data_IF_185877747196
#
_entry.id   IF_185877747196
#
_cell.length_a   1.000
_cell.length_b   1.000
_cell.length_c   1.000
_cell.angle_alpha   90.00
_cell.angle_beta   90.00
_cell.angle_gamma   90.00
#
_symmetry.space_group_name_H-M   'P 1'
#
loop_
_entity.id
_entity.type
_entity.pdbx_description
1 polymer ?
#
# COMPACT_ATOMS: atom_id res chain seq x y z
N UNK A 1 2.47 -6.47 -7.22
CA UNK A 1 2.29 -7.22 -6.37
C UNK A 1 3.35 -7.39 -5.51
N UNK A 2 4.42 -7.11 -5.12
CA UNK A 2 5.27 -7.22 -4.44
C UNK A 2 4.72 -6.14 -3.16
N UNK A 3 3.73 -4.81 -3.01
CA UNK A 3 3.35 -4.34 -1.92
C UNK A 3 1.35 -5.57 -0.93
N UNK A 4 1.87 -6.49 -2.20
CA UNK A 4 0.09 -7.02 -1.54
C UNK A 4 0.68 -8.35 -1.30
N UNK A 5 2.39 -8.73 -1.22
CA UNK A 5 2.76 -10.14 -0.08
C UNK A 5 3.32 -9.34 0.63
N UNK A 6 3.75 -8.00 0.62
CA UNK A 6 4.45 -7.16 1.99
C UNK A 6 3.34 -7.03 2.79
N UNK A 7 1.83 -6.60 2.53
CA UNK A 7 0.40 -6.82 2.93
C UNK A 7 0.21 -7.89 3.52
N UNK A 8 0.13 -8.68 2.84
CA UNK A 8 -0.29 -9.84 3.37
C UNK A 8 0.29 -10.81 4.16
N UNK A 9 1.77 -10.67 3.96
CA UNK A 9 2.46 -10.96 5.31
C UNK A 9 2.38 -10.16 6.44
N UNK A 10 2.68 -8.59 6.56
CA UNK A 10 2.55 -8.50 7.88
C UNK A 10 1.45 -8.49 8.41
N UNK A 11 0.22 -8.77 7.86
CA UNK A 11 -1.34 -9.47 8.10
C UNK A 11 -1.44 -10.54 9.05
N UNK A 12 -0.14 -11.28 8.30
CA UNK A 12 -0.21 -13.22 8.57
C UNK A 12 0.76 -13.01 10.48
N UNK A 13 1.30 -11.91 10.30
CA UNK A 13 2.52 -11.80 11.30
C UNK A 13 1.59 -11.06 12.88
N UNK A 14 0.37 -10.63 12.53
CA UNK A 14 -0.62 -9.57 13.22
C UNK A 14 0.02 -8.28 13.63
N UNK A 15 1.00 -8.13 12.76
CA UNK A 15 1.27 -6.34 12.72
C UNK A 15 0.88 -5.84 12.20
N UNK A 16 0.58 -4.89 13.43
CA UNK A 16 -0.54 -3.27 12.43
C UNK A 16 0.03 -2.28 12.19
N UNK A 17 1.12 -2.14 11.84
CA UNK A 17 1.77 -1.17 11.21
C UNK A 17 3.34 -1.42 10.17
N UNK A 18 2.72 -1.05 9.25
CA UNK A 18 3.36 -1.17 8.25
C UNK A 18 4.13 0.19 7.36
N UNK A 19 5.45 -0.08 7.07
CA UNK A 19 6.07 1.22 6.29
C UNK A 19 6.00 0.54 4.85
N UNK A 20 5.65 1.20 3.64
CA UNK A 20 5.97 0.71 2.62
C UNK A 20 6.96 2.70 2.26
N UNK A 21 8.23 2.00 1.33
CA UNK A 21 8.46 3.19 0.43
C UNK A 21 8.63 2.67 -0.71
N UNK A 22 8.18 3.60 -1.66
CA UNK A 22 8.15 2.99 -3.09
C UNK A 22 8.31 4.49 -4.01
N UNK A 23 9.12 4.14 -5.06
CA UNK A 23 8.98 5.42 -6.76
C UNK A 23 7.92 4.96 -7.30
N UNK A 24 7.01 3.95 -7.43
CA UNK A 24 6.02 4.01 -7.89
C UNK A 24 4.72 4.65 -7.96
N UNK A 25 4.65 5.98 -8.40
CA UNK A 25 3.31 6.77 -8.19
C UNK A 25 2.23 6.04 -8.79
N UNK A 26 2.25 5.34 -9.29
CA UNK A 26 0.55 3.84 -9.32
C UNK A 26 0.34 3.47 -8.21
N UNK A 27 1.55 3.27 -7.27
CA UNK A 27 1.08 2.81 -6.20
C UNK A 27 0.33 3.28 -5.06
N UNK A 28 1.28 4.42 -4.93
CA UNK A 28 0.65 5.91 -4.15
C UNK A 28 -1.03 6.26 -4.62
N UNK A 29 -1.39 6.10 -5.93
CA UNK A 29 -2.47 6.70 -6.53
C UNK A 29 -3.46 5.18 -6.14
N UNK A 30 -2.79 4.04 -6.09
CA UNK A 30 -3.56 2.91 -5.71
C UNK A 30 -4.10 3.09 -4.14
N UNK A 31 -3.84 3.35 -3.45
CA UNK A 31 -3.87 3.52 -2.15
C UNK A 31 -4.99 4.37 -1.69
N UNK A 32 -5.13 5.54 -2.48
CA UNK A 32 -6.49 6.38 -2.64
C UNK A 32 -7.88 5.68 -3.62
N UNK A 33 -7.03 5.55 -4.82
CA UNK A 33 -8.09 5.07 -5.88
C UNK A 33 -8.02 3.79 -6.10
N UNK A 34 -8.44 2.75 -5.83
CA UNK A 34 -8.25 1.24 -6.19
C UNK A 34 -8.21 0.90 -7.25
N UNK A 35 -9.34 1.68 -7.99
CA UNK A 35 -9.98 1.31 -9.61
C UNK A 35 -8.79 0.92 -10.37
N UNK A 36 -7.93 2.09 -9.63
CA UNK A 36 -6.50 2.04 -10.43
C UNK A 36 -5.98 0.73 -11.00
N UNK A 37 -6.31 0.04 -9.89
CA UNK A 37 -5.53 -1.19 -10.27
C UNK A 37 -5.79 -2.66 -10.96
N UNK A 38 -4.84 -2.79 -11.68
CA UNK A 38 -5.57 -4.00 -12.63
C UNK A 38 -6.39 -4.91 -12.05
N UNK A 39 -7.31 -5.47 -13.31
CA UNK A 39 -8.61 -6.38 -12.97
C UNK A 39 -8.18 -7.24 -12.12
N UNK A 40 -6.97 -8.38 -12.76
CA UNK A 40 -6.37 -9.67 -12.10
C UNK A 40 -5.69 -9.22 -10.50
N UNK A 41 -5.40 -7.84 -10.55
CA UNK A 41 -5.11 -7.69 -8.92
C UNK A 41 -5.91 -6.97 -8.05
N UNK A 42 -6.73 -6.46 -8.25
CA UNK A 42 -7.96 -6.24 -7.93
C UNK A 42 -8.40 -6.32 -6.28
N UNK A 43 -9.32 -7.76 -6.47
CA UNK A 43 -9.14 -8.72 -5.39
C UNK A 43 -8.52 -8.58 -4.42
N UNK A 44 -7.60 -8.82 -4.89
CA UNK A 44 -5.98 -9.07 -3.24
C UNK A 44 -5.88 -7.71 -2.96
N UNK A 45 -6.07 -6.91 -3.82
CA UNK A 45 -5.46 -5.29 -3.36
C UNK A 45 -6.74 -5.21 -2.20
N UNK A 46 -8.23 -5.20 -2.77
CA UNK A 46 -9.07 -4.33 -1.90
C UNK A 46 -8.97 -5.69 -0.68
N UNK A 47 -8.65 -6.90 -0.87
CA UNK A 47 -8.51 -7.93 0.38
C UNK A 47 -7.44 -7.13 1.61
N UNK A 48 -6.16 -6.39 0.52
CA UNK A 48 -5.53 -5.77 2.00
C UNK A 48 -5.93 -4.70 2.28
N UNK A 49 -6.61 -3.93 1.42
CA UNK A 49 -7.19 -2.66 2.48
C UNK A 49 -8.39 -2.96 3.10
N UNK A 50 -8.72 -4.21 3.24
CA UNK A 50 -9.61 -4.42 4.51
C UNK A 50 -8.94 -4.71 6.06
N UNK A 51 -7.79 -4.73 5.59
CA UNK A 51 -7.21 -5.11 7.15
C UNK A 51 -6.68 -3.63 7.92
N UNK A 52 -6.59 -3.89 8.88
CA UNK A 52 -6.82 -2.84 10.01
C UNK A 52 -5.46 -2.40 10.55
N UNK A 53 -4.41 -2.57 9.11
CA UNK A 53 -2.93 -2.09 9.14
C UNK A 53 -3.08 -0.51 9.43
N UNK A 54 -1.95 -0.03 9.55
CA UNK A 54 -1.53 1.57 9.82
C UNK A 54 -0.30 1.46 8.47
N UNK A 55 -0.71 2.00 7.35
CA UNK A 55 0.40 2.08 6.07
C UNK A 55 0.56 3.43 6.78
N UNK A 56 2.04 3.00 6.30
CA UNK A 56 3.02 4.81 6.33
C UNK A 56 3.29 4.53 5.12
N UNK A 57 3.06 5.24 3.53
CA UNK A 57 3.21 4.96 2.41
C UNK A 57 4.15 6.71 2.75
N UNK A 58 5.42 6.01 1.95
CA UNK A 58 6.41 7.26 1.22
C UNK A 58 7.13 7.18 0.25
N UNK A 59 6.60 7.96 -0.76
CA UNK A 59 7.11 8.18 -2.30
C UNK A 59 8.11 9.18 -2.04
N UNK A 60 8.92 8.15 -2.77
CA UNK A 60 10.87 8.66 -2.89
C UNK A 60 11.14 9.13 -4.25
N UNK A 61 10.61 10.10 -4.66
CA UNK A 61 11.25 10.56 -6.12
C UNK A 61 12.57 11.13 -5.72
N UNK A 62 13.59 11.30 -6.49
CA UNK A 62 15.10 11.59 -6.26
C UNK A 62 15.26 12.97 -6.01
N UNK A 63 13.87 13.83 -5.87
CA UNK A 63 13.81 15.20 -5.85
C UNK A 63 13.19 15.96 -3.72
N UNK A 64 12.37 15.16 -3.79
CA UNK A 64 11.57 15.42 -3.05
C UNK A 64 10.37 14.08 -2.13
N UNK A 65 10.89 13.80 -0.90
CA UNK A 65 10.01 12.71 0.15
C UNK A 65 8.68 13.18 0.32
N UNK A 66 7.73 12.68 -0.20
CA UNK A 66 6.07 12.69 0.15
C UNK A 66 5.83 11.69 1.09
N UNK A 67 5.28 12.07 2.12
CA UNK A 67 4.56 11.42 3.32
C UNK A 67 2.81 11.56 3.34
N UNK A 68 2.62 10.49 3.33
CA UNK A 68 0.79 10.62 3.23
C UNK A 68 0.80 9.01 4.55
N UNK A 69 0.47 9.76 5.60
CA UNK A 69 -0.13 8.92 6.32
C UNK A 69 -1.77 8.41 6.60
N UNK A 70 -1.99 7.18 5.98
CA UNK A 70 -3.17 7.17 5.77
C UNK A 70 -3.91 6.10 6.66
N UNK A 71 -4.25 6.50 7.44
CA UNK A 71 -5.59 6.01 8.51
C UNK A 71 -6.95 5.44 8.03
N UNK A 72 -6.82 3.93 7.80
CA UNK A 72 -8.07 3.28 7.25
C UNK A 72 -8.62 2.09 8.42
#
# INVERSE_FOLDING_TARGET
MATIMAIEFDASNNRSKLWLETNSQLLVHAFTHPTIVHWTLYTKWMNCMKFKVNYKLVFVSGILKFQEILKV
#
